data_IF_781297701180
#
_entry.id   IF_781297701180
#
_cell.length_a   1.000
_cell.length_b   1.000
_cell.length_c   1.000
_cell.angle_alpha   90.00
_cell.angle_beta   90.00
_cell.angle_gamma   90.00
#
_symmetry.space_group_name_H-M   'P 1'
#
loop_
_entity.id
_entity.type
_entity.pdbx_description
1 polymer ?
#
# COMPACT_ATOMS: atom_id res chain seq x y z
N UNK A 1 -3.34 28.45 3.82
CA UNK A 1 -2.22 27.20 3.24
C UNK A 1 -2.62 25.93 3.78
N UNK A 2 -2.44 25.09 2.17
CA UNK A 2 -3.45 23.52 2.29
C UNK A 2 -3.05 22.73 3.46
N UNK A 3 -4.52 22.09 4.20
CA UNK A 3 -4.14 20.96 5.39
C UNK A 3 -4.61 20.08 5.00
N UNK A 4 -3.47 19.04 4.79
CA UNK A 4 -3.32 17.44 4.07
C UNK A 4 -3.98 16.37 4.86
N UNK A 5 -3.78 16.50 5.83
CA UNK A 5 -4.07 15.44 6.88
C UNK A 5 -3.78 13.70 6.19
N UNK A 6 -2.90 13.28 6.21
CA UNK A 6 -2.29 12.12 5.59
C UNK A 6 -1.11 11.43 6.01
N UNK A 7 -1.55 10.20 6.59
CA UNK A 7 -0.16 9.17 6.79
C UNK A 7 1.35 9.86 6.00
N UNK A 8 1.88 10.15 5.96
CA UNK A 8 3.49 10.00 5.46
C UNK A 8 4.57 9.37 6.15
N UNK A 9 5.95 8.80 5.06
CA UNK A 9 6.82 8.47 4.99
C UNK A 9 7.69 9.20 6.51
N UNK A 10 8.06 8.04 7.14
CA UNK A 10 9.14 9.12 8.37
C UNK A 10 10.06 10.34 8.24
N UNK A 11 10.34 9.95 6.72
CA UNK A 11 11.46 11.18 6.50
C UNK A 11 10.87 12.20 5.77
N UNK A 12 9.52 12.11 4.96
CA UNK A 12 8.70 13.24 4.50
C UNK A 12 9.18 14.71 5.32
N UNK A 13 9.07 14.51 7.00
CA UNK A 13 8.87 16.50 7.38
C UNK A 13 10.63 16.66 6.95
N UNK A 14 11.40 15.90 7.14
CA UNK A 14 12.96 16.35 6.83
C UNK A 14 13.04 16.92 5.34
N UNK A 15 12.52 16.01 4.38
CA UNK A 15 12.71 16.69 3.42
C UNK A 15 11.75 18.22 2.83
N UNK A 16 10.51 17.90 3.22
CA UNK A 16 9.82 19.59 3.40
C UNK A 16 10.59 20.72 4.28
N UNK A 17 11.49 20.24 5.28
CA UNK A 17 12.30 21.23 5.45
C UNK A 17 13.30 21.69 5.17
N UNK A 18 13.71 20.71 4.31
CA UNK A 18 15.45 21.09 3.47
C UNK A 18 14.83 22.12 1.86
N UNK A 19 13.68 21.86 2.00
CA UNK A 19 12.78 22.85 1.21
C UNK A 19 12.23 24.30 1.70
N UNK A 20 12.66 24.35 2.65
CA UNK A 20 12.62 25.50 3.57
C UNK A 20 11.13 25.78 4.03
N UNK A 21 10.27 24.31 3.82
CA UNK A 21 8.71 24.99 4.34
C UNK A 21 8.89 24.31 5.66
N UNK A 22 7.72 24.80 6.66
CA UNK A 22 8.14 23.90 7.91
C UNK A 22 6.08 23.20 7.95
N UNK A 23 7.05 21.95 8.28
CA UNK A 23 5.82 21.18 8.41
C UNK A 23 5.14 21.16 10.07
N UNK A 24 3.65 20.80 10.12
CA UNK A 24 3.41 20.55 11.71
C UNK A 24 3.29 18.90 11.34
N UNK A 25 3.46 17.98 12.28
CA UNK A 25 3.07 16.82 12.35
C UNK A 25 2.74 16.18 13.69
N UNK A 26 2.92 15.34 13.98
CA UNK A 26 2.36 14.01 14.86
C UNK A 26 2.61 12.66 14.59
N UNK A 27 3.10 12.39 15.91
CA UNK A 27 3.26 10.49 15.95
C UNK A 27 1.85 10.08 16.16
N UNK A 28 1.48 9.25 15.83
CA UNK A 28 -0.38 8.63 15.70
C UNK A 28 0.27 7.82 16.80
N UNK A 29 -1.20 7.42 18.11
CA UNK A 29 -1.02 6.10 18.34
C UNK A 29 -1.57 5.15 17.66
N UNK A 30 -1.27 3.48 18.18
CA UNK A 30 -1.30 2.57 17.17
C UNK A 30 -2.88 2.58 16.57
N UNK A 31 -3.60 2.77 17.61
CA UNK A 31 -5.09 2.40 16.88
C UNK A 31 -6.00 3.41 15.86
N UNK A 32 -5.02 5.10 15.69
CA UNK A 32 -5.24 5.72 14.90
C UNK A 32 -4.52 5.50 13.47
N UNK A 33 -3.26 5.37 13.32
CA UNK A 33 -2.10 4.91 12.46
C UNK A 33 -3.08 3.74 12.10
N UNK A 34 -3.36 2.52 12.51
CA UNK A 34 -3.60 1.47 11.44
C UNK A 34 -4.97 1.94 10.54
N UNK A 35 -6.00 2.90 11.28
CA UNK A 35 -7.36 3.29 10.64
C UNK A 35 -6.50 4.44 9.62
N UNK A 36 -5.54 4.84 9.54
CA UNK A 36 -4.69 6.17 8.84
C UNK A 36 -3.39 5.01 7.68
N UNK A 37 -3.63 3.82 8.09
CA UNK A 37 -2.80 2.65 6.90
C UNK A 37 -3.64 2.54 5.84
N UNK A 38 -4.89 2.33 6.41
CA UNK A 38 -6.09 1.72 5.46
C UNK A 38 -6.39 2.59 4.51
N UNK A 39 -6.87 4.10 4.79
CA UNK A 39 -6.62 5.33 4.27
C UNK A 39 -5.86 5.44 3.31
N UNK A 40 -4.45 5.31 3.58
CA UNK A 40 -3.58 5.38 2.98
C UNK A 40 -2.93 4.30 1.70
N UNK A 41 -4.02 2.53 1.90
CA UNK A 41 -3.61 2.02 1.33
C UNK A 41 -4.84 2.21 -0.31
N UNK A 42 -5.77 3.05 0.45
CA UNK A 42 -7.00 3.22 -0.54
C UNK A 42 -6.57 4.30 -1.52
N UNK A 43 -5.88 5.36 -1.26
CA UNK A 43 -5.11 6.27 -1.26
C UNK A 43 -4.03 5.91 -2.83
N UNK A 44 -3.50 5.72 -2.30
CA UNK A 44 -2.06 4.54 -3.52
C UNK A 44 -2.71 3.87 -4.35
N UNK A 45 -3.80 3.07 -3.81
CA UNK A 45 -4.27 2.02 -4.67
C UNK A 45 -5.10 3.22 -5.68
N UNK A 46 -6.05 3.93 -5.34
CA UNK A 46 -6.63 5.12 -6.42
C UNK A 46 -5.59 6.20 -7.26
N UNK A 47 -4.37 6.44 -7.04
CA UNK A 47 -3.25 6.91 -7.22
C UNK A 47 -3.03 6.22 -8.69
N UNK A 48 -2.35 4.67 -8.45
CA UNK A 48 -2.03 3.48 -9.42
C UNK A 48 -3.09 3.64 -10.61
N UNK A 49 -4.45 3.42 -9.82
CA UNK A 49 -5.65 3.44 -10.99
C UNK A 49 -5.64 4.57 -12.00
N UNK A 50 -5.65 5.40 -11.43
CA UNK A 50 -5.61 6.88 -11.97
C UNK A 50 -4.35 7.65 -12.75
N UNK A 51 -3.24 7.01 -12.29
CA UNK A 51 -1.49 6.77 -13.08
C UNK A 51 -1.57 6.51 -14.95
N UNK A 52 -1.28 7.70 -15.24
CA UNK A 52 -1.43 7.44 -16.79
C UNK A 52 0.00 7.43 -17.08
N UNK A 53 1.24 7.25 -16.35
CA UNK A 53 2.56 7.52 -16.82
C UNK A 53 3.24 6.00 -16.09
N UNK A 54 4.07 4.56 -16.49
CA UNK A 54 4.34 4.08 -16.33
C UNK A 54 5.31 4.34 -14.45
N UNK A 55 6.21 5.67 -14.66
CA UNK A 55 7.23 5.94 -13.86
C UNK A 55 5.75 5.69 -12.18
N UNK A 56 4.93 6.54 -12.84
CA UNK A 56 4.11 7.38 -11.52
C UNK A 56 3.17 5.78 -11.47
N UNK A 57 2.81 5.22 -12.22
CA UNK A 57 2.43 3.42 -11.52
C UNK A 57 3.68 2.55 -10.62
N UNK A 58 4.99 2.72 -10.96
CA UNK A 58 6.10 2.13 -10.54
C UNK A 58 5.79 2.65 -9.09
N UNK A 59 5.56 4.11 -8.95
CA UNK A 59 5.78 4.67 -7.88
C UNK A 59 4.66 4.10 -6.53
N UNK A 60 3.36 4.35 -7.05
CA UNK A 60 2.13 3.77 -6.45
C UNK A 60 2.35 2.22 -6.22
N UNK A 61 2.74 1.39 -7.13
CA UNK A 61 3.01 -0.19 -6.56
C UNK A 61 3.88 0.13 -5.07
N UNK A 62 5.08 0.68 -5.53
CA UNK A 62 6.13 0.53 -4.58
C UNK A 62 5.68 1.12 -3.40
N UNK A 63 4.73 2.38 -3.00
CA UNK A 63 4.30 2.72 -1.82
C UNK A 63 2.89 1.91 -1.27
N UNK A 64 2.43 0.97 -2.45
CA UNK A 64 1.46 -0.25 -1.71
C UNK A 64 2.15 -1.29 -1.43
N UNK A 65 3.15 -1.84 -1.72
CA UNK A 65 4.41 -2.91 -1.24
C UNK A 65 4.66 -2.05 0.22
N UNK A 66 5.31 -0.67 0.47
CA UNK A 66 5.93 -0.57 1.94
C UNK A 66 4.33 -0.68 2.65
N UNK A 67 2.73 -0.75 2.27
CA UNK A 67 1.78 -0.56 3.30
C UNK A 67 1.66 -1.51 3.76
N UNK A 68 1.87 -2.67 2.28
CA UNK A 68 1.45 -4.01 2.93
C UNK A 68 2.61 -4.70 3.78
N UNK A 69 3.89 -4.05 3.80
CA UNK A 69 4.67 -4.56 4.81
C UNK A 69 4.53 -3.56 6.23
N UNK A 70 4.17 -2.72 6.16
CA UNK A 70 3.53 -2.18 7.63
C UNK A 70 2.49 -2.73 8.28
N UNK A 71 1.80 -3.21 7.35
CA UNK A 71 0.45 -4.08 7.47
C UNK A 71 0.56 -5.45 8.05
N UNK A 72 1.62 -6.34 7.61
CA UNK A 72 2.37 -6.85 7.84
C UNK A 72 2.65 -7.36 9.71
N UNK A 73 3.55 -5.75 9.58
CA UNK A 73 3.55 -6.05 11.06
C UNK A 73 2.91 -5.81 12.43
N UNK A 74 1.54 -4.97 11.76
CA UNK A 74 0.74 -4.90 12.70
C UNK A 74 -0.03 -6.10 12.70
N UNK A 75 0.10 -7.07 12.11
CA UNK A 75 -0.36 -8.60 12.30
C UNK A 75 0.59 -9.50 12.91
N UNK A 76 1.52 -8.75 13.56
CA UNK A 76 2.52 -9.59 14.06
C UNK A 76 3.67 -10.58 13.08
N UNK A 77 3.67 -10.42 12.02
CA UNK A 77 4.11 -11.13 10.70
C UNK A 77 5.27 -10.41 9.98
N UNK A 78 5.55 -11.18 8.75
CA UNK A 78 6.64 -10.20 8.06
C UNK A 78 6.37 -10.19 6.76
N UNK A 79 6.87 -9.56 5.68
CA UNK A 79 6.49 -9.57 4.69
C UNK A 79 7.26 -10.81 4.07
N UNK A 80 8.14 -11.20 4.77
CA UNK A 80 8.66 -12.85 4.26
C UNK A 80 7.47 -13.75 4.26
N UNK A 81 6.38 -13.87 5.37
CA UNK A 81 5.82 -14.47 5.42
C UNK A 81 4.65 -14.48 4.66
N UNK A 82 4.15 -13.39 4.24
CA UNK A 82 3.38 -12.80 3.03
C UNK A 82 3.62 -13.58 1.98
N UNK A 83 4.88 -13.45 1.65
CA UNK A 83 5.29 -14.05 0.38
C UNK A 83 5.29 -15.56 0.49
N UNK A 84 6.03 -15.96 1.45
CA UNK A 84 5.18 -17.37 1.32
C UNK A 84 4.02 -18.30 1.46
N UNK A 85 3.26 -17.20 2.32
CA UNK A 85 1.87 -17.51 1.91
C UNK A 85 1.21 -17.08 0.30
N UNK A 86 1.24 -16.11 -0.53
CA UNK A 86 1.35 -15.80 -1.84
C UNK A 86 2.56 -17.11 -2.63
N UNK A 87 3.61 -17.49 -2.43
CA UNK A 87 3.97 -18.58 -3.04
C UNK A 87 2.99 -19.74 -3.10
N UNK A 88 2.84 -20.49 -1.97
CA UNK A 88 1.87 -21.60 -1.72
C UNK A 88 0.71 -21.40 -2.32
N UNK A 89 -0.38 -20.37 -2.18
CA UNK A 89 -1.23 -20.17 -3.26
C UNK A 89 -0.83 -20.20 -4.78
N UNK A 90 0.20 -19.70 -4.97
CA UNK A 90 0.31 -19.48 -6.70
C UNK A 90 0.44 -21.58 -7.16
N UNK A 91 1.29 -22.26 -6.39
CA UNK A 91 1.90 -23.51 -6.57
C UNK A 91 0.15 -24.36 -6.53
N UNK A 92 -0.69 -24.30 -5.31
CA UNK A 92 -2.24 -24.60 -5.24
C UNK A 92 -2.87 -23.99 -6.15
N UNK A 93 -2.88 -22.81 -6.55
CA UNK A 93 -3.99 -22.64 -7.50
C UNK A 93 -3.45 -21.67 -8.36
N UNK A 94 -2.30 -21.54 -8.68
CA UNK A 94 -2.02 -20.67 -10.21
C UNK A 94 -1.89 -19.48 -9.69
N UNK A 95 -1.48 -18.50 -10.81
CA UNK A 95 -1.21 -17.07 -10.66
C UNK A 95 -2.43 -16.41 -11.39
N UNK A 96 -2.44 -14.91 -11.85
CA UNK A 96 -2.74 -14.43 -12.27
C UNK A 96 -2.62 -14.55 -14.07
N UNK A 97 -1.63 -14.97 -14.48
CA UNK A 97 -0.87 -14.82 -16.21
C UNK A 97 -1.34 -15.24 -16.91
N UNK A 98 -2.50 -16.10 -16.61
CA UNK A 98 -3.56 -16.49 -17.69
C UNK A 98 -4.76 -16.15 -18.01
N UNK A 99 -4.88 -14.75 -17.30
CA UNK A 99 -5.73 -13.80 -17.68
C UNK A 99 -7.44 -14.70 -17.34
N UNK A 100 -7.33 -15.44 -16.16
CA UNK A 100 -9.05 -16.21 -17.03
C UNK A 100 -9.70 -15.52 -15.62
N UNK A 101 -11.57 -15.10 -16.61
CA UNK A 101 -12.26 -14.52 -15.89
C UNK A 101 -13.48 -15.25 -15.81
N UNK A 102 -14.02 -15.40 -14.54
CA UNK A 102 -14.95 -16.48 -14.55
C UNK A 102 -16.06 -16.03 -14.70
N UNK A 103 -16.88 -16.32 -15.84
CA UNK A 103 -18.51 -16.01 -16.46
C UNK A 103 -19.50 -16.49 -15.37
N UNK A 104 -19.21 -18.01 -15.63
CA UNK A 104 -20.72 -18.39 -14.87
C UNK A 104 -20.01 -20.11 -14.59
N UNK A 105 -20.59 -20.80 -13.50
CA UNK A 105 -20.75 -21.72 -12.73
C UNK A 105 -22.31 -22.42 -13.34
N UNK A 106 -22.31 -23.67 -13.45
CA UNK A 106 -23.44 -24.73 -14.00
C UNK A 106 -23.48 -25.86 -12.78
N UNK A 107 -23.91 -26.41 -12.09
CA UNK A 107 -23.70 -28.01 -11.80
C UNK A 107 -24.49 -28.53 -13.07
N UNK A 108 -23.78 -30.03 -12.89
CA UNK A 108 -23.64 -31.05 -13.80
C UNK A 108 -24.87 -31.35 -13.96
#
# INVERSE_FOLDING_TARGET
>A
MPTYNKLIRNKIPQIIKANGKIPTTRILPEEEYIKEIYKKTEEELTEYLEATTKEHKLEELSDLLELINALAEHEGSTLEEINNIRKKKAEERGGFSDRVFLIKVTDN
#
